data_IF_952675138218
#
_entry.id   IF_952675138218
#
_cell.length_a   1.000
_cell.length_b   1.000
_cell.length_c   1.000
_cell.angle_alpha   90.00
_cell.angle_beta   90.00
_cell.angle_gamma   90.00
#
_symmetry.space_group_name_H-M   'P 1'
#
loop_
_entity.id
_entity.type
_entity.pdbx_description
1 polymer ?
#
# COMPACT_ATOMS: atom_id res chain seq x y z
N UNK A 1 33.77 31.67 6.32
CA UNK A 1 33.43 31.98 5.35
C UNK A 1 33.77 30.65 4.47
N UNK A 2 33.11 29.62 4.24
CA UNK A 2 33.63 28.23 3.43
C UNK A 2 33.46 28.76 2.05
N UNK A 3 34.40 28.24 1.26
CA UNK A 3 34.89 28.56 0.00
C UNK A 3 33.64 27.43 -0.60
N UNK A 4 33.49 28.31 -2.01
CA UNK A 4 32.93 27.61 -3.27
C UNK A 4 32.90 26.56 -3.37
N UNK A 5 34.58 26.09 -3.59
CA UNK A 5 35.15 24.74 -3.49
C UNK A 5 34.66 23.94 -2.32
N UNK A 6 34.43 23.90 -1.16
CA UNK A 6 34.26 22.89 -0.26
C UNK A 6 32.52 22.64 -0.34
N UNK A 7 31.69 23.60 -0.83
CA UNK A 7 30.46 23.05 -1.24
C UNK A 7 30.27 22.08 -2.56
N UNK A 8 30.99 22.58 -3.72
CA UNK A 8 30.79 21.70 -5.09
C UNK A 8 31.83 20.73 -4.40
N UNK A 9 32.62 20.64 -3.71
CA UNK A 9 33.34 19.13 -3.65
C UNK A 9 31.78 18.47 -2.52
N UNK A 10 31.45 18.82 -1.38
CA UNK A 10 30.40 18.42 -0.55
C UNK A 10 29.61 17.82 -1.66
N UNK A 11 28.76 18.92 -3.04
CA UNK A 11 28.11 18.41 -3.30
C UNK A 11 28.45 16.58 -4.14
N UNK A 12 29.46 17.15 -5.17
CA UNK A 12 30.17 15.56 -5.93
C UNK A 12 30.46 14.49 -4.50
N UNK A 13 30.42 14.81 -3.78
CA UNK A 13 30.60 13.15 -2.50
C UNK A 13 29.51 13.13 -2.43
N UNK A 14 28.37 13.54 -2.33
CA UNK A 14 26.83 13.51 -1.91
C UNK A 14 26.26 12.31 -3.01
N UNK A 15 26.96 13.07 -4.55
CA UNK A 15 26.51 12.38 -5.74
C UNK A 15 26.85 11.03 -5.86
N UNK A 16 28.53 10.22 -5.11
CA UNK A 16 28.51 9.52 -5.13
C UNK A 16 28.50 8.14 -3.97
N UNK A 17 27.71 8.27 -3.17
CA UNK A 17 27.19 7.57 -1.96
C UNK A 17 26.24 6.96 -2.23
N UNK A 18 25.99 5.60 -2.76
CA UNK A 18 25.30 4.69 -2.96
C UNK A 18 24.08 4.92 -1.85
N UNK A 19 24.53 5.24 -0.34
CA UNK A 19 23.49 4.51 0.38
C UNK A 19 22.50 6.20 -0.04
N UNK A 20 23.01 7.29 -0.06
CA UNK A 20 21.92 8.56 -0.12
C UNK A 20 21.12 8.27 -1.34
N UNK A 21 21.70 7.63 -2.43
CA UNK A 21 20.67 7.73 -3.68
C UNK A 21 19.45 6.78 -3.41
N UNK A 22 19.90 5.53 -3.35
CA UNK A 22 18.90 4.30 -2.40
C UNK A 22 18.07 5.02 -1.82
N UNK A 23 18.47 6.03 -0.75
CA UNK A 23 17.35 6.43 -0.14
C UNK A 23 16.19 7.54 -0.37
N UNK A 24 16.73 8.36 -1.05
CA UNK A 24 15.93 9.32 -2.32
C UNK A 24 15.15 8.11 -3.13
N UNK A 25 15.71 7.49 -3.83
CA UNK A 25 14.66 6.49 -4.99
C UNK A 25 13.72 6.43 -3.68
N UNK A 26 13.96 5.71 -2.60
CA UNK A 26 12.92 4.93 -1.35
C UNK A 26 11.51 5.77 -1.04
N UNK A 27 12.34 7.04 -0.95
CA UNK A 27 11.22 8.37 0.01
C UNK A 27 10.43 8.54 -1.78
N UNK A 28 11.42 8.66 -2.59
CA UNK A 28 10.56 9.19 -4.23
C UNK A 28 9.27 7.66 -4.44
N UNK A 29 9.67 6.61 -4.50
CA UNK A 29 8.82 5.29 -4.72
C UNK A 29 7.46 5.81 -3.87
N UNK A 30 7.58 5.26 -2.05
CA UNK A 30 6.80 5.65 -1.43
C UNK A 30 6.30 6.78 -1.35
N UNK A 31 6.31 8.32 -1.51
CA UNK A 31 5.79 9.50 -2.25
C UNK A 31 4.79 8.68 -3.48
N UNK A 32 4.98 7.96 -4.10
CA UNK A 32 4.25 7.74 -5.10
C UNK A 32 3.35 6.67 -5.03
N UNK A 33 3.11 6.45 -4.06
CA UNK A 33 2.79 4.93 -3.83
C UNK A 33 1.65 5.74 -2.35
N UNK A 34 2.00 6.36 -1.92
CA UNK A 34 0.83 6.98 -0.84
C UNK A 34 -0.30 6.99 -0.77
N UNK A 35 -1.13 6.92 -1.71
CA UNK A 35 -2.52 7.12 -1.96
C UNK A 35 -3.11 5.72 -2.43
N UNK A 36 -1.50 4.52 -2.19
CA UNK A 36 -1.92 3.37 -3.27
C UNK A 36 -2.40 2.43 -1.50
N UNK A 37 -3.49 1.32 -2.15
CA UNK A 37 -3.49 0.26 -1.14
C UNK A 37 -3.08 -0.91 -2.11
N UNK A 38 -2.99 -1.48 -0.88
CA UNK A 38 -2.91 -3.63 -1.20
C UNK A 38 -4.20 -3.84 -0.64
N UNK A 39 -5.36 -4.97 -1.65
CA UNK A 39 -6.06 -5.48 -1.16
C UNK A 39 -5.46 -6.88 -1.40
N UNK A 40 -5.76 -8.01 -0.60
CA UNK A 40 -5.80 -9.61 -0.44
C UNK A 40 -6.69 -10.11 0.03
N UNK A 41 -7.07 -11.54 -0.82
CA UNK A 41 -7.85 -12.34 -0.49
C UNK A 41 -9.01 -12.26 -0.99
N UNK A 42 -9.42 -11.22 -1.67
CA UNK A 42 -10.52 -11.12 -2.82
C UNK A 42 -10.89 -12.03 -3.69
N UNK A 43 -11.67 -12.54 -3.64
CA UNK A 43 -11.58 -14.31 -4.77
C UNK A 43 -11.54 -13.36 -6.34
N UNK A 44 -11.22 -14.09 -7.08
CA UNK A 44 -11.13 -13.88 -8.54
C UNK A 44 -12.56 -13.80 -9.50
N UNK A 45 -12.49 -12.91 -10.21
CA UNK A 45 -14.04 -12.79 -11.10
C UNK A 45 -15.00 -12.15 -10.23
N UNK A 46 -15.20 -11.65 -9.25
CA UNK A 46 -16.12 -11.68 -8.51
C UNK A 46 -16.66 -9.44 -8.56
N UNK A 47 -15.25 -9.37 -9.16
CA UNK A 47 -15.09 -7.66 -9.67
C UNK A 47 -15.84 -7.34 -10.89
N UNK A 48 -16.61 -8.52 -11.54
CA UNK A 48 -17.45 -8.43 -13.09
C UNK A 48 -16.88 -7.64 -13.99
N UNK A 49 -17.38 -6.54 -14.80
CA UNK A 49 -17.18 -5.64 -15.09
C UNK A 49 -15.91 -4.85 -15.08
N UNK A 50 -15.37 -4.42 -13.62
CA UNK A 50 -14.58 -3.89 -13.12
C UNK A 50 -14.32 -3.55 -11.89
N UNK A 51 -13.13 -3.64 -11.71
CA UNK A 51 -12.34 -3.51 -10.67
C UNK A 51 -13.01 -2.18 -9.40
N UNK A 52 -12.71 -1.23 -10.14
CA UNK A 52 -12.79 0.32 -9.42
C UNK A 52 -14.40 0.19 -9.18
N UNK A 53 -15.33 -0.39 -9.73
CA UNK A 53 -17.07 -0.09 -9.14
C UNK A 53 -17.03 -1.00 -8.47
N UNK A 54 -16.17 -2.26 -8.67
CA UNK A 54 -16.30 -3.45 -7.38
C UNK A 54 -15.67 -2.78 -5.92
N UNK A 55 -14.56 -2.24 -6.20
CA UNK A 55 -14.15 -1.49 -5.12
C UNK A 55 -14.72 -0.36 -4.36
N UNK A 56 -15.51 0.26 -5.02
CA UNK A 56 -16.13 1.84 -4.57
C UNK A 56 -17.78 1.03 -4.00
N UNK A 57 -18.75 -0.02 -4.38
CA UNK A 57 -19.23 -1.13 -3.67
C UNK A 57 -19.12 -1.70 -2.06
N UNK A 58 -17.66 -2.34 -2.24
CA UNK A 58 -17.26 -3.30 -1.49
C UNK A 58 -16.66 -2.50 -0.08
N UNK A 59 -15.79 -1.43 -0.45
CA UNK A 59 -15.00 -0.92 0.58
C UNK A 59 -16.08 -0.70 1.74
N UNK A 60 -16.81 0.67 1.43
CA UNK A 60 -17.78 1.44 2.27
C UNK A 60 -18.37 0.44 3.33
N UNK A 61 -18.69 -1.02 2.83
CA UNK A 61 -19.34 -1.85 3.50
C UNK A 61 -18.77 -2.84 4.55
N UNK A 62 -17.43 -2.98 3.81
CA UNK A 62 -16.04 -3.45 4.79
C UNK A 62 -15.55 -3.04 5.27
N UNK A 63 -15.38 -1.42 5.72
CA UNK A 63 -14.97 -0.59 6.60
C UNK A 63 -16.22 -0.09 7.30
N UNK A 64 -17.21 0.25 7.08
CA UNK A 64 -18.11 0.45 7.82
C UNK A 64 -18.25 1.82 7.86
N UNK A 65 -17.42 2.44 6.87
CA UNK A 65 -17.57 3.76 6.39
C UNK A 65 -18.07 4.34 5.13
N UNK A 66 -18.41 5.65 6.02
CA UNK A 66 -19.56 6.50 4.86
C UNK A 66 -17.97 7.40 3.96
N UNK A 67 -17.99 7.44 3.00
CA UNK A 67 -17.75 8.40 1.67
C UNK A 67 -18.44 9.71 1.23
N UNK A 68 -18.08 10.48 1.81
CA UNK A 68 -19.01 11.66 1.09
C UNK A 68 -17.42 12.83 0.15
N UNK A 69 -17.12 12.54 -0.90
CA UNK A 69 -17.50 12.54 -1.63
C UNK A 69 -17.49 10.64 -1.69
N UNK A 70 -18.34 9.99 -2.98
CA UNK A 70 -17.70 8.75 -2.75
C UNK A 70 -16.29 8.38 -3.29
N UNK A 71 -16.06 7.29 -3.40
CA UNK A 71 -14.51 6.60 -3.29
C UNK A 71 -14.47 7.08 -4.83
N UNK A 72 -13.30 7.71 -5.21
CA UNK A 72 -12.47 7.90 -6.27
C UNK A 72 -11.49 7.44 -6.52
N UNK A 73 -10.92 6.54 -7.55
CA UNK A 73 -9.72 5.68 -7.94
C UNK A 73 -9.04 6.70 -9.07
N UNK A 74 -8.01 6.77 -8.92
CA UNK A 74 -6.91 7.12 -10.54
C UNK A 74 -6.65 5.05 -11.41
N UNK A 75 -6.16 4.27 -10.47
CA UNK A 75 -6.06 3.01 -11.06
C UNK A 75 -6.78 1.99 -10.22
N UNK A 76 -7.16 1.08 -10.40
CA UNK A 76 -7.55 -0.50 -10.07
C UNK A 76 -7.23 -1.35 -10.52
N UNK A 77 -6.17 -2.33 -10.60
CA UNK A 77 -5.74 -3.66 -11.20
C UNK A 77 -5.46 -4.79 -9.80
N UNK A 78 -5.56 -6.11 -10.83
CA UNK A 78 -5.12 -7.08 -9.89
C UNK A 78 -3.92 -6.89 -10.49
N UNK A 79 -2.32 -7.51 -9.68
CA UNK A 79 -1.28 -7.47 -10.05
C UNK A 79 -1.00 -8.96 -9.70
N UNK A 80 0.01 -9.68 -10.84
CA UNK A 80 0.52 -10.74 -10.98
C UNK A 80 0.21 -11.48 -11.92
N UNK A 81 0.71 -13.03 -12.39
CA UNK A 81 0.41 -14.03 -12.73
C UNK A 81 -0.79 -14.86 -12.64
N UNK A 82 -2.17 -14.47 -13.38
CA UNK A 82 -2.66 -15.57 -13.04
C UNK A 82 -2.43 -16.98 -12.29
N UNK A 83 -2.85 -17.28 -11.27
CA UNK A 83 -2.62 -18.90 -11.00
C UNK A 83 -3.11 -19.92 -11.88
N UNK A 84 -2.70 -21.13 -12.28
CA UNK A 84 -3.20 -22.07 -12.06
C UNK A 84 -4.90 -22.31 -11.53
N UNK A 85 -5.88 -22.66 -12.23
CA UNK A 85 -7.27 -22.69 -11.24
C UNK A 85 -6.57 -24.11 -10.19
N UNK A 86 -7.44 -23.38 -9.33
CA UNK A 86 -7.30 -24.78 -7.99
C UNK A 86 -6.05 -23.62 -6.69
N UNK A 87 -4.91 -23.03 -6.94
CA UNK A 87 -4.12 -22.65 -6.19
C UNK A 87 -5.09 -21.92 -5.47
N UNK A 88 -4.75 -22.10 -4.19
CA UNK A 88 -5.62 -21.23 -3.05
C UNK A 88 -5.16 -19.61 -2.74
N UNK A 89 -4.82 -19.19 -3.66
CA UNK A 89 -4.39 -17.38 -3.30
C UNK A 89 -4.47 -16.76 -4.81
N UNK A 90 -6.01 -16.08 -4.62
CA UNK A 90 -6.09 -14.54 -5.17
C UNK A 90 -5.23 -13.61 -5.15
N UNK A 91 -5.00 -12.70 -6.67
CA UNK A 91 -4.05 -12.27 -7.22
C UNK A 91 -4.50 -10.90 -5.58
N UNK A 92 -3.16 -10.13 -5.42
CA UNK A 92 -3.74 -9.11 -4.92
C UNK A 92 -4.48 -7.68 -5.73
N UNK A 93 -5.30 -7.30 -5.52
CA UNK A 93 -5.33 -5.35 -5.98
C UNK A 93 -4.79 -4.74 -5.21
N UNK A 94 -4.23 -3.84 -6.61
CA UNK A 94 -3.44 -2.65 -5.97
C UNK A 94 -4.33 -1.32 -6.69
N UNK A 95 -4.93 -0.76 -5.79
CA UNK A 95 -5.75 0.63 -6.04
C UNK A 95 -5.25 1.83 -5.30
N UNK A 96 -4.89 2.82 -6.47
CA UNK A 96 -4.77 4.21 -6.28
C UNK A 96 -5.54 5.24 -6.15
N UNK A 97 -6.53 5.34 -5.09
CA UNK A 97 -7.17 6.58 -4.82
C UNK A 97 -6.73 8.23 -5.07
N UNK A 98 -7.64 8.67 -5.85
CA UNK A 98 -7.45 10.31 -5.65
C UNK A 98 -7.56 10.92 -4.76
N UNK A 99 -7.99 10.87 -3.92
CA UNK A 99 -7.60 11.79 -2.07
C UNK A 99 -6.83 10.37 -0.88
N UNK A 100 -6.20 11.49 -0.74
CA UNK A 100 -5.33 10.91 -0.26
C UNK A 100 -5.77 10.79 1.97
N UNK A 101 -6.85 11.41 1.93
CA UNK A 101 -7.67 11.47 2.99
C UNK A 101 -8.20 10.51 2.94
N UNK A 102 -9.38 10.11 1.82
CA UNK A 102 -10.17 8.71 1.60
C UNK A 102 -8.90 7.47 2.35
N UNK A 103 -7.77 7.10 1.46
CA UNK A 103 -6.83 6.23 1.69
C UNK A 103 -6.10 5.99 3.44
N UNK A 104 -6.25 7.15 3.64
CA UNK A 104 -5.89 7.15 5.19
C UNK A 104 -6.93 6.82 6.01
N UNK A 105 -8.00 7.16 5.81
CA UNK A 105 -9.75 6.33 6.49
C UNK A 105 -9.55 4.84 6.67
N UNK A 106 -9.55 4.82 5.07
CA UNK A 106 -9.08 3.20 4.49
C UNK A 106 -8.35 2.23 5.70
N UNK A 107 -7.32 3.17 5.50
CA UNK A 107 -5.42 1.73 6.55
C UNK A 107 -5.97 2.26 8.09
N UNK A 108 -6.77 3.46 8.42
CA UNK A 108 -6.94 4.02 9.82
C UNK A 108 -7.85 2.65 9.73
N UNK A 109 -8.94 2.29 9.59
CA UNK A 109 -10.23 1.63 9.54
C UNK A 109 -9.44 -0.19 9.14
N UNK A 110 -8.53 -0.25 8.47
CA UNK A 110 -8.06 -1.50 8.03
C UNK A 110 -6.79 -1.89 9.42
N UNK A 111 -6.71 -0.92 10.56
CA UNK A 111 -5.65 -1.02 11.26
C UNK A 111 -6.96 -1.29 12.43
N UNK A 112 -7.89 -1.14 12.87
CA UNK A 112 -8.65 -0.92 13.79
C UNK A 112 -9.63 -2.11 13.91
N UNK A 113 -10.26 -2.31 12.70
CA UNK A 113 -11.03 -3.47 12.54
C UNK A 113 -11.24 -4.64 11.73
N UNK A 114 -9.88 -5.25 12.03
CA UNK A 114 -9.52 -7.01 11.44
C UNK A 114 -10.28 -7.94 12.22
N UNK A 115 -10.84 -9.52 11.39
CA UNK A 115 -10.83 -9.17 10.10
C UNK A 115 -11.72 -8.79 9.34
N UNK A 116 -11.16 -8.26 8.39
CA UNK A 116 -12.14 -8.29 7.19
C UNK A 116 -13.22 -9.34 6.73
N UNK A 117 -14.34 -9.72 6.17
CA UNK A 117 -14.55 -10.52 5.69
C UNK A 117 -15.78 -10.56 4.11
N UNK A 118 -15.59 -10.94 3.02
CA UNK A 118 -16.27 -11.06 2.12
C UNK A 118 -16.69 -12.73 2.36
N UNK A 119 -18.13 -13.11 2.22
CA UNK A 119 -18.52 -14.47 2.33
C UNK A 119 -17.78 -15.47 3.85
N UNK A 120 -17.18 -16.24 3.06
CA UNK A 120 -15.90 -17.02 3.77
C UNK A 120 -14.58 -16.39 3.86
N UNK A 121 -14.26 -15.83 2.91
CA UNK A 121 -12.92 -15.12 2.77
C UNK A 121 -12.21 -13.68 3.49
N UNK A 122 -11.27 -14.22 4.07
CA UNK A 122 -10.56 -12.70 4.91
C UNK A 122 -9.68 -12.03 3.75
N UNK A 123 -10.40 -10.92 3.81
CA UNK A 123 -9.70 -10.09 3.29
C UNK A 123 -8.49 -8.59 4.00
N UNK A 124 -7.54 -8.70 3.38
CA UNK A 124 -6.59 -7.53 4.44
C UNK A 124 -6.14 -6.80 3.61
N UNK A 125 -6.31 -5.71 3.98
CA UNK A 125 -6.61 -3.97 3.90
C UNK A 125 -4.77 -3.64 4.24
N UNK A 126 -3.66 -3.25 3.26
CA UNK A 126 -2.69 -2.51 3.37
C UNK A 126 -2.11 -1.75 2.98
N UNK A 127 -0.99 -0.41 3.48
CA UNK A 127 -0.47 0.11 2.58
C UNK A 127 0.57 -0.03 1.56
N UNK A 128 0.46 0.11 0.41
CA UNK A 128 1.78 -0.18 -0.60
C UNK A 128 3.08 0.44 -0.65
N UNK A 129 3.75 -0.36 0.02
CA UNK A 129 5.17 0.33 0.31
C UNK A 129 6.45 -0.12 -0.57
N UNK A 130 7.17 0.74 -0.65
CA UNK A 130 8.65 0.26 -1.84
C UNK A 130 9.10 -0.98 -1.03
N UNK A 131 10.35 -2.07 -1.85
CA UNK A 131 10.74 -3.19 -1.18
C UNK A 131 11.33 -2.60 0.03
N UNK A 132 11.96 -1.71 0.28
CA UNK A 132 13.33 -1.39 1.07
C UNK A 132 12.22 -0.83 2.68
N UNK A 133 11.32 -0.31 2.17
CA UNK A 133 10.30 0.16 3.52
C UNK A 133 9.79 -1.12 3.59
N UNK A 134 9.19 -2.07 3.18
CA UNK A 134 8.34 -3.53 3.50
C UNK A 134 9.78 -4.43 4.53
N UNK A 135 11.06 -3.89 4.23
CA UNK A 135 12.22 -4.98 4.80
C UNK A 135 12.57 -4.10 5.67
N UNK A 136 12.19 -3.00 6.16
CA UNK A 136 12.39 -2.34 7.63
C UNK A 136 11.16 -2.52 8.17
N UNK A 137 10.21 -2.53 7.84
CA UNK A 137 8.82 -2.74 8.26
C UNK A 137 8.81 -4.30 9.12
N UNK A 138 9.37 -5.12 7.90
CA UNK A 138 9.03 -6.73 8.83
C UNK A 138 10.13 -6.68 9.57
N UNK A 139 11.21 -5.83 9.57
CA UNK A 139 12.46 -5.83 10.79
C UNK A 139 11.94 -5.58 12.14
N UNK A 140 11.54 -4.16 11.83
CA UNK A 140 10.43 -3.80 13.09
C UNK A 140 9.71 -4.79 14.02
N UNK A 141 8.75 -5.24 12.82
CA UNK A 141 7.73 -6.49 13.48
C UNK A 141 8.43 -7.53 14.20
N UNK A 142 9.60 -7.83 13.26
CA UNK A 142 9.74 -9.07 14.11
C UNK A 142 10.65 -8.85 15.50
N UNK A 143 11.02 -7.39 16.17
CA UNK A 143 11.25 -7.30 16.92
C UNK A 143 10.46 -6.50 18.36
N UNK A 144 9.33 -6.45 17.61
CA UNK A 144 8.11 -6.06 18.25
C UNK A 144 7.04 -7.11 18.18
N UNK A 145 7.08 -7.95 18.64
CA UNK A 145 5.86 -9.25 18.65
C UNK A 145 4.44 -8.76 18.85
N UNK A 146 4.75 -7.91 20.35
CA UNK A 146 3.66 -7.43 21.07
C UNK A 146 3.19 -6.09 20.54
N UNK A 147 3.62 -5.75 19.57
CA UNK A 147 2.91 -4.64 18.67
C UNK A 147 2.10 -5.49 17.40
N UNK A 148 2.13 -6.41 17.49
CA UNK A 148 1.17 -7.58 16.71
C UNK A 148 -0.41 -8.01 18.01
N UNK A 149 -0.27 -7.75 19.21
CA UNK A 149 -1.26 -7.51 20.02
C UNK A 149 -2.70 -6.80 19.50
N UNK A 150 -2.83 -6.63 18.54
CA UNK A 150 -4.35 -6.25 18.45
C UNK A 150 -4.77 -7.56 17.89
N UNK A 151 -5.06 -8.38 18.27
CA UNK A 151 -6.07 -10.03 18.22
C UNK A 151 -7.43 -9.26 17.28
#
# INVERSE_FOLDING_TARGET
MGTLETYVATIQNRDQDPFYHRSKITDLEDRSRRDTICLFGIPENEEGSGVQAFLRSILPKLTSLTFDPPLEFQRAHRVGLKHPDGVPRPRPIIACLLRHTQTRQLLQAAQNHRPFRIDKYEIRITADYSKDTNKRRKAFLALRPDFIRWR
#
